data_IF_418272706664
#
_entry.id   IF_418272706664
#
_cell.length_a   1.000
_cell.length_b   1.000
_cell.length_c   1.000
_cell.angle_alpha   90.00
_cell.angle_beta   90.00
_cell.angle_gamma   90.00
#
_symmetry.space_group_name_H-M   'P 1'
#
loop_
_entity.id
_entity.type
_entity.pdbx_description
1 polymer ?
#
# COMPACT_ATOMS: atom_id res chain seq x y z
N UNK A 1 -50.25 24.99 -14.60
CA UNK A 1 -49.13 25.14 -13.78
C UNK A 1 -49.32 24.73 -12.42
N UNK A 2 -48.79 23.67 -12.29
CA UNK A 2 -49.57 22.46 -10.97
C UNK A 2 -47.91 22.12 -10.58
N UNK A 3 -47.68 22.17 -8.95
CA UNK A 3 -45.71 22.13 -8.67
C UNK A 3 -45.35 20.92 -8.57
N UNK A 4 -44.13 20.66 -9.20
CA UNK A 4 -43.26 19.68 -9.23
C UNK A 4 -43.48 18.29 -7.61
N UNK A 5 -43.32 17.50 -8.25
CA UNK A 5 -43.55 16.16 -7.13
C UNK A 5 -41.97 16.32 -6.84
N UNK A 6 -41.60 17.05 -5.69
CA UNK A 6 -40.44 16.07 -4.94
C UNK A 6 -40.57 15.20 -4.32
N UNK A 7 -39.24 14.23 -5.11
CA UNK A 7 -39.39 12.90 -4.86
C UNK A 7 -38.07 12.75 -3.47
N UNK A 8 -38.87 12.84 -2.17
CA UNK A 8 -38.45 12.69 -0.53
C UNK A 8 -37.93 10.80 -0.72
N UNK A 9 -37.15 10.08 -1.09
CA UNK A 9 -36.95 8.93 -0.89
C UNK A 9 -35.72 8.68 -0.91
N UNK A 10 -34.52 8.95 -0.12
CA UNK A 10 -33.51 8.79 -0.33
C UNK A 10 -32.81 8.51 1.49
N UNK A 11 -33.91 7.88 2.18
CA UNK A 11 -33.89 7.55 3.27
C UNK A 11 -33.39 6.34 3.59
N UNK A 12 -32.15 5.47 3.44
CA UNK A 12 -31.83 4.37 4.01
C UNK A 12 -30.36 4.28 3.66
N UNK A 13 -29.18 5.32 3.74
CA UNK A 13 -27.80 4.98 3.55
C UNK A 13 -27.81 4.85 5.27
N UNK A 14 -27.92 3.47 5.57
CA UNK A 14 -26.96 3.28 6.75
C UNK A 14 -25.94 3.58 6.86
N UNK A 15 -25.45 4.43 7.17
CA UNK A 15 -23.86 4.87 7.86
C UNK A 15 -23.16 3.60 8.55
N UNK A 16 -22.72 3.04 7.76
CA UNK A 16 -21.42 1.79 8.77
C UNK A 16 -20.93 2.66 10.52
N UNK A 17 -21.57 1.89 10.91
CA UNK A 17 -21.23 1.93 12.54
C UNK A 17 -19.70 2.49 12.44
N UNK A 18 -19.93 3.99 13.03
CA UNK A 18 -18.46 4.48 13.48
C UNK A 18 -17.59 3.40 14.26
N UNK A 19 -16.42 2.69 13.77
CA UNK A 19 -15.75 1.80 14.51
C UNK A 19 -15.03 2.35 15.90
N UNK A 20 -15.12 2.10 17.11
CA UNK A 20 -14.56 2.86 18.17
C UNK A 20 -13.40 2.47 18.11
N UNK A 21 -12.30 2.33 16.92
CA UNK A 21 -10.87 2.20 17.05
C UNK A 21 -11.07 3.89 16.30
N UNK A 22 -11.47 4.37 15.49
CA UNK A 22 -11.15 5.44 15.04
C UNK A 22 -11.32 6.67 15.74
N UNK A 23 -12.02 6.62 17.24
CA UNK A 23 -11.98 7.48 18.54
C UNK A 23 -10.61 7.77 18.81
N UNK A 24 -9.24 6.66 18.85
CA UNK A 24 -8.44 6.51 19.85
C UNK A 24 -7.27 7.63 18.73
N UNK A 25 -7.82 7.92 17.31
CA UNK A 25 -6.55 8.80 16.22
C UNK A 25 -7.13 10.05 17.15
N UNK A 26 -7.87 10.69 16.97
CA UNK A 26 -8.26 11.97 17.41
C UNK A 26 -7.67 12.85 18.87
N UNK A 27 -7.20 11.75 19.84
CA UNK A 27 -6.69 12.27 20.76
C UNK A 27 -5.05 12.41 20.78
N UNK A 28 -4.09 11.84 20.41
CA UNK A 28 -2.74 12.22 20.18
C UNK A 28 -2.24 13.68 19.95
N UNK A 29 -2.17 14.21 21.03
CA UNK A 29 -1.62 15.32 20.69
C UNK A 29 0.17 15.45 19.67
N UNK A 30 0.56 13.99 19.22
CA UNK A 30 1.37 14.31 18.26
C UNK A 30 0.87 14.40 16.62
N UNK A 31 1.28 14.83 15.76
CA UNK A 31 1.39 14.55 14.51
C UNK A 31 0.84 13.60 14.07
N UNK A 32 -0.49 13.64 13.52
CA UNK A 32 -0.18 11.94 12.87
C UNK A 32 0.84 12.15 11.08
N UNK A 33 1.57 11.68 11.68
CA UNK A 33 3.01 10.99 10.26
C UNK A 33 1.54 10.03 9.45
N UNK A 34 1.66 10.33 8.49
CA UNK A 34 1.29 9.38 7.10
C UNK A 34 2.48 8.40 7.47
N UNK A 35 1.75 7.19 7.97
CA UNK A 35 2.38 5.60 7.81
C UNK A 35 3.72 6.10 6.20
N UNK A 36 4.70 5.96 6.49
CA UNK A 36 6.28 5.54 5.70
C UNK A 36 6.01 4.34 5.41
N UNK A 37 6.23 4.22 4.13
CA UNK A 37 6.85 2.70 3.99
C UNK A 37 8.25 2.46 3.14
N UNK A 38 8.80 1.45 3.69
CA UNK A 38 10.48 0.96 3.30
C UNK A 38 10.29 -0.66 3.21
N UNK A 39 11.13 -0.59 2.32
CA UNK A 39 11.38 -2.10 1.74
C UNK A 39 13.22 -2.21 1.56
N UNK A 40 13.81 -3.74 1.77
CA UNK A 40 14.55 -4.07 1.14
C UNK A 40 14.62 -4.98 0.45
N UNK A 41 15.02 -5.33 -0.86
CA UNK A 41 15.08 -6.41 -1.77
C UNK A 41 15.81 -6.94 -2.56
N UNK A 42 16.21 -8.37 -2.27
CA UNK A 42 17.28 -8.86 -2.22
C UNK A 42 17.34 -10.25 -3.59
N UNK A 43 17.63 -9.99 -4.31
CA UNK A 43 18.27 -11.19 -5.26
C UNK A 43 19.55 -11.66 -5.28
N UNK A 44 19.55 -13.11 -4.56
CA UNK A 44 20.85 -13.66 -4.84
C UNK A 44 20.69 -14.75 -5.96
N UNK A 45 22.05 -14.59 -7.30
CA UNK A 45 22.22 -15.62 -8.07
C UNK A 45 23.65 -16.19 -8.17
N UNK A 46 24.43 -16.54 -6.66
CA UNK A 46 25.61 -17.02 -6.82
C UNK A 46 26.46 -17.47 -7.79
N UNK A 47 26.57 -16.30 -8.84
CA UNK A 47 27.20 -16.33 -9.94
C UNK A 47 28.69 -16.31 -9.81
N UNK A 48 29.65 -17.81 -9.87
CA UNK A 48 31.10 -17.25 -9.77
C UNK A 48 31.70 -17.86 -9.06
N UNK A 49 30.87 -18.76 -8.11
CA UNK A 49 31.20 -19.66 -6.83
C UNK A 49 31.22 -21.15 -7.46
N UNK A 50 31.79 -22.39 -6.59
CA UNK A 50 31.70 -23.44 -7.07
C UNK A 50 30.71 -24.44 -7.03
N UNK A 51 29.58 -23.55 -6.26
CA UNK A 51 28.30 -24.02 -6.07
C UNK A 51 27.54 -23.84 -7.81
N UNK A 52 26.25 -24.03 -8.10
CA UNK A 52 25.26 -23.98 -9.33
C UNK A 52 24.82 -22.72 -9.01
N UNK A 53 24.70 -22.02 -9.96
CA UNK A 53 24.07 -20.32 -9.61
C UNK A 53 22.56 -20.68 -9.77
N UNK A 54 21.81 -19.50 -9.36
CA UNK A 54 20.63 -19.84 -9.19
C UNK A 54 19.99 -19.33 -10.76
N UNK A 55 18.91 -19.30 -10.97
CA UNK A 55 18.33 -18.61 -12.25
C UNK A 55 17.21 -17.99 -11.85
N UNK A 56 16.81 -16.41 -12.32
CA UNK A 56 15.52 -15.88 -12.13
C UNK A 56 16.04 -14.70 -10.93
N UNK A 57 16.50 -15.39 -9.59
CA UNK A 57 16.26 -13.99 -8.49
C UNK A 57 16.29 -12.86 -8.47
N UNK A 58 17.72 -12.58 -9.83
CA UNK A 58 17.83 -11.32 -9.92
C UNK A 58 16.61 -10.00 -10.29
N UNK A 59 15.80 -11.27 -10.85
CA UNK A 59 14.44 -10.73 -12.31
C UNK A 59 13.36 -10.61 -11.37
N UNK A 60 12.91 -11.72 -10.23
CA UNK A 60 12.28 -11.09 -9.06
C UNK A 60 12.54 -10.59 -8.46
N UNK A 61 13.55 -10.20 -7.99
CA UNK A 61 13.97 -8.88 -7.14
C UNK A 61 13.28 -7.60 -7.46
N UNK A 62 13.71 -7.51 -9.23
CA UNK A 62 13.41 -6.57 -10.19
C UNK A 62 11.93 -6.03 -9.82
N UNK A 63 11.23 -7.29 -10.46
CA UNK A 63 10.52 -7.29 -10.53
C UNK A 63 9.04 -6.85 -9.02
N UNK A 64 10.02 -7.72 -8.20
CA UNK A 64 8.78 -7.60 -7.16
C UNK A 64 9.33 -5.77 -6.62
N UNK A 65 10.40 -4.88 -6.50
CA UNK A 65 10.34 -3.83 -6.47
C UNK A 65 9.23 -2.98 -7.32
N UNK A 66 9.63 -3.74 -8.78
CA UNK A 66 8.12 -2.71 -9.18
C UNK A 66 7.10 -2.95 -8.36
N UNK A 67 6.49 -4.06 -8.01
CA UNK A 67 5.20 -4.32 -7.40
C UNK A 67 5.17 -3.53 -6.48
N UNK A 68 5.95 -3.43 -5.67
CA UNK A 68 5.83 -2.16 -4.41
C UNK A 68 5.60 -1.03 -4.39
N UNK A 69 6.23 -0.65 -5.72
CA UNK A 69 5.95 0.96 -6.36
C UNK A 69 4.19 1.12 -6.82
N UNK A 70 4.11 0.00 -7.64
CA UNK A 70 2.92 0.17 -8.57
C UNK A 70 1.40 -0.15 -7.77
N UNK A 71 1.31 -0.90 -7.17
CA UNK A 71 0.43 -1.56 -6.39
C UNK A 71 0.25 -1.47 -4.26
N UNK A 72 1.49 -0.73 -4.09
CA UNK A 72 1.57 -0.80 -2.34
C UNK A 72 2.15 0.15 -2.24
N UNK A 73 1.75 1.48 -3.33
CA UNK A 73 2.49 2.55 -2.78
C UNK A 73 3.73 3.27 -2.10
N UNK A 74 4.88 1.86 -2.16
CA UNK A 74 6.08 2.25 -1.87
C UNK A 74 6.72 3.73 -3.11
N UNK A 75 7.18 4.53 -2.48
CA UNK A 75 8.44 5.51 -3.04
C UNK A 75 9.66 4.53 -3.15
N UNK A 76 9.97 4.69 -4.98
CA UNK A 76 11.01 4.35 -5.25
C UNK A 76 12.28 4.57 -4.08
N UNK A 77 12.50 5.29 -4.12
CA UNK A 77 13.43 6.01 -3.15
C UNK A 77 13.47 5.41 -1.42
N UNK A 78 12.68 4.58 -1.60
CA UNK A 78 12.28 3.96 0.17
C UNK A 78 12.39 2.77 0.10
N UNK A 79 12.80 1.76 -1.32
CA UNK A 79 13.37 0.88 -1.75
C UNK A 79 15.00 0.32 -1.94
N UNK A 80 15.53 -0.29 -1.05
CA UNK A 80 16.56 -0.86 -1.73
C UNK A 80 16.65 -1.77 -2.06
N UNK A 81 17.34 -2.46 -3.31
CA UNK A 81 17.60 -3.40 -4.14
C UNK A 81 18.94 -3.45 -4.22
N UNK A 82 18.88 -4.58 -4.04
CA UNK A 82 20.69 -5.49 -3.98
C UNK A 82 20.31 -6.93 -4.65
N UNK A 83 20.94 -7.14 -5.84
CA UNK A 83 20.76 -8.13 -6.65
C UNK A 83 22.63 -8.34 -7.21
#
# INVERSE_FOLDING_TARGET
MTPLREIDAISSIRTPARSHWATAFAASPYPIREPRKRAVVVGITYRGLSLQPLLGCERDAISFSKILVSEFGFKDSDILLMT
#
